data_IF_203201504057
#
_entry.id   IF_203201504057
#
_cell.length_a   1.000
_cell.length_b   1.000
_cell.length_c   1.000
_cell.angle_alpha   90.00
_cell.angle_beta   90.00
_cell.angle_gamma   90.00
#
_symmetry.space_group_name_H-M   'P 1'
#
loop_
_entity.id
_entity.type
_entity.pdbx_description
1 polymer ?
#
# COMPACT_ATOMS: atom_id res chain seq x y z
N UNK A 1 -11.30 -14.91 7.55
CA UNK A 1 -11.23 -13.38 7.12
C UNK A 1 -10.51 -13.08 5.93
N UNK A 2 -10.94 -12.88 4.78
CA UNK A 2 -10.37 -13.25 3.39
C UNK A 2 -10.62 -11.60 2.68
N UNK A 3 -10.04 -10.89 1.66
CA UNK A 3 -10.39 -9.82 1.21
C UNK A 3 -10.28 -10.54 -0.09
N UNK A 4 -11.58 -9.92 -1.08
CA UNK A 4 -11.22 -10.08 -2.19
C UNK A 4 -11.60 -8.99 -3.41
N UNK A 5 -11.37 -9.29 -4.43
CA UNK A 5 -10.94 -8.34 -5.79
C UNK A 5 -12.02 -8.80 -6.47
N UNK A 6 -13.29 -7.70 -7.10
CA UNK A 6 -14.32 -8.49 -7.56
C UNK A 6 -14.07 -7.92 -8.74
N UNK A 7 -13.78 -8.03 -10.00
CA UNK A 7 -13.71 -8.23 -11.38
C UNK A 7 -15.06 -8.38 -12.34
N UNK A 8 -15.44 -7.21 -12.77
CA UNK A 8 -17.26 -6.84 -12.91
C UNK A 8 -16.57 -6.72 -14.15
N UNK A 9 -17.31 -7.63 -15.39
CA UNK A 9 -17.49 -7.39 -16.95
C UNK A 9 -18.58 -6.47 -17.18
N UNK A 10 -18.52 -5.00 -17.82
CA UNK A 10 -19.04 -4.20 -18.73
C UNK A 10 -19.19 -4.42 -19.69
N UNK A 11 -20.00 -4.04 -20.86
CA UNK A 11 -20.15 -3.91 -22.01
C UNK A 11 -19.07 -3.38 -22.94
N UNK A 12 -18.13 -2.65 -22.43
CA UNK A 12 -16.76 -1.80 -22.78
C UNK A 12 -15.58 -1.99 -22.14
N UNK A 13 -15.77 -2.23 -20.64
CA UNK A 13 -14.94 -1.96 -19.86
C UNK A 13 -14.87 -3.36 -18.29
N UNK A 14 -13.91 -3.41 -17.91
CA UNK A 14 -13.91 -3.92 -16.64
C UNK A 14 -13.73 -3.01 -15.48
N UNK A 15 -14.17 -3.15 -14.49
CA UNK A 15 -14.14 -2.62 -13.21
C UNK A 15 -13.64 -3.71 -11.92
N UNK A 16 -13.23 -3.01 -11.53
CA UNK A 16 -12.24 -4.48 -10.07
C UNK A 16 -12.87 -3.09 -9.15
N UNK A 17 -13.31 -4.28 -8.15
CA UNK A 17 -13.56 -3.65 -6.93
C UNK A 17 -13.38 -4.08 -5.75
N UNK A 18 -12.55 -3.93 -4.45
CA UNK A 18 -11.88 -4.52 -3.49
C UNK A 18 -13.04 -4.45 -1.94
N UNK A 19 -12.95 -5.68 -1.80
CA UNK A 19 -14.22 -5.73 -0.69
C UNK A 19 -13.16 -6.64 0.47
N UNK A 20 -13.79 -6.51 1.92
CA UNK A 20 -12.81 -7.01 3.11
C UNK A 20 -14.63 -7.90 3.72
N UNK A 21 -14.33 -9.50 3.71
CA UNK A 21 -15.52 -10.34 4.42
C UNK A 21 -15.80 -9.69 5.70
N UNK A 22 -14.56 -9.47 6.24
CA UNK A 22 -14.19 -9.37 8.28
C UNK A 22 -15.03 -7.80 8.43
N UNK A 23 -15.15 -6.68 6.99
CA UNK A 23 -15.22 -5.45 7.40
C UNK A 23 -15.92 -4.74 6.31
N UNK A 24 -16.92 -5.30 5.72
CA UNK A 24 -17.93 -4.17 4.93
C UNK A 24 -18.08 -2.77 5.18
N UNK A 25 -17.88 -1.95 4.13
CA UNK A 25 -18.16 -0.65 3.74
C UNK A 25 -20.16 -0.55 4.83
N UNK A 26 -20.00 0.89 5.42
CA UNK A 26 -21.20 0.88 5.80
C UNK A 26 -21.72 1.72 5.15
N UNK A 27 -23.56 2.34 4.88
CA UNK A 27 -23.96 2.87 4.17
C UNK A 27 -23.39 4.44 4.55
N UNK A 28 -23.16 5.14 3.32
CA UNK A 28 -22.69 7.16 3.83
C UNK A 28 -21.38 6.49 3.50
N UNK A 29 -20.48 5.75 3.90
CA UNK A 29 -18.89 5.45 3.58
C UNK A 29 -18.66 5.63 2.03
N UNK A 30 -17.32 6.51 1.58
CA UNK A 30 -17.04 6.25 0.72
C UNK A 30 -15.72 5.82 0.13
N UNK A 31 -15.91 4.80 -0.86
CA UNK A 31 -14.84 4.03 -1.53
C UNK A 31 -14.38 4.24 -3.05
N UNK A 32 -13.29 3.52 -3.24
CA UNK A 32 -12.64 3.53 -4.52
C UNK A 32 -12.92 2.48 -5.40
N UNK A 33 -13.54 2.59 -6.86
CA UNK A 33 -13.53 1.11 -7.99
C UNK A 33 -12.44 1.49 -8.74
N UNK A 34 -11.83 0.61 -9.57
CA UNK A 34 -10.89 0.77 -10.65
C UNK A 34 -11.56 -0.07 -12.26
N UNK A 35 -11.77 0.87 -12.72
CA UNK A 35 -12.49 0.88 -14.18
C UNK A 35 -11.47 0.68 -15.37
N UNK A 36 -11.45 0.02 -16.58
CA UNK A 36 -10.87 -0.49 -17.56
C UNK A 36 -11.30 -0.59 -18.55
N UNK A 37 -11.42 0.56 -19.39
CA UNK A 37 -11.67 0.68 -20.86
C UNK A 37 -10.97 0.02 -22.04
N UNK A 38 -11.61 -0.48 -22.99
CA UNK A 38 -10.96 -1.06 -24.35
C UNK A 38 -9.93 0.44 -24.62
N UNK A 39 -9.23 -0.12 -24.82
CA UNK A 39 -7.88 1.18 -25.85
C UNK A 39 -7.54 2.30 -24.73
N UNK A 40 -7.88 2.13 -23.66
CA UNK A 40 -7.65 3.37 -22.51
C UNK A 40 -7.16 3.08 -21.29
N UNK A 41 -6.32 3.97 -20.60
CA UNK A 41 -5.50 3.36 -19.44
C UNK A 41 -6.93 3.38 -17.98
N UNK A 42 -6.24 2.71 -17.34
CA UNK A 42 -7.63 2.35 -16.55
C UNK A 42 -7.74 3.90 -15.40
N UNK A 43 -9.03 3.99 -15.03
CA UNK A 43 -10.02 5.39 -14.47
C UNK A 43 -10.16 5.02 -12.97
N UNK A 44 -9.80 6.02 -11.86
CA UNK A 44 -10.30 5.29 -10.77
C UNK A 44 -11.83 6.32 -10.49
N UNK A 45 -12.37 5.69 -9.77
CA UNK A 45 -13.84 6.12 -9.31
C UNK A 45 -13.70 6.25 -7.91
N UNK A 46 -14.62 7.69 -7.27
CA UNK A 46 -15.19 7.71 -6.19
C UNK A 46 -16.28 7.10 -6.56
N UNK A 47 -16.84 6.65 -5.36
CA UNK A 47 -18.41 5.90 -4.91
C UNK A 47 -18.41 6.38 -3.78
N UNK A 48 -19.96 6.17 -3.50
CA UNK A 48 -20.52 6.26 -2.59
C UNK A 48 -21.47 4.77 -2.09
N UNK A 49 -21.23 4.43 -0.88
CA UNK A 49 -21.58 3.34 -0.88
C UNK A 49 -23.21 4.26 -0.15
N UNK A 50 -24.10 3.43 -0.94
CA UNK A 50 -25.92 3.31 -0.56
C UNK A 50 -26.42 2.96 0.51
N UNK A 51 -25.77 1.81 0.28
CA UNK A 51 -26.22 0.48 0.78
C UNK A 51 -26.09 -0.41 1.02
N UNK A 52 -25.96 -0.94 2.39
CA UNK A 52 -25.05 -2.52 2.70
C UNK A 52 -26.02 -3.45 3.43
N UNK A 53 -26.76 -4.68 2.87
CA UNK A 53 -27.89 -5.00 3.65
C UNK A 53 -27.11 -6.70 3.41
N UNK A 54 -26.85 -7.09 4.53
CA UNK A 54 -26.38 -8.18 4.93
C UNK A 54 -27.34 -9.04 5.93
N UNK A 55 -27.03 -10.14 4.87
CA UNK A 55 -28.53 -11.41 5.95
C UNK A 55 -27.77 -12.78 5.41
N UNK A 56 -28.51 -13.91 6.21
CA UNK A 56 -27.90 -15.08 5.82
C UNK A 56 -27.78 -16.07 4.52
N UNK A 57 -26.40 -15.59 4.18
CA UNK A 57 -26.53 -16.27 2.85
C UNK A 57 -26.13 -15.40 1.54
N UNK A 58 -26.17 -13.81 2.29
CA UNK A 58 -26.57 -13.05 0.84
C UNK A 58 -25.96 -11.31 1.57
N UNK A 59 -25.29 -10.75 0.96
CA UNK A 59 -24.67 -9.80 1.30
C UNK A 59 -25.23 -9.05 0.03
N UNK A 60 -25.92 -7.69 0.09
CA UNK A 60 -26.06 -6.55 -1.16
C UNK A 60 -25.05 -5.44 -0.71
N UNK A 61 -24.15 -4.86 -1.82
CA UNK A 61 -23.95 -3.64 -1.43
C UNK A 61 -23.75 -2.83 -2.86
N UNK A 62 -24.96 -1.79 -2.95
CA UNK A 62 -25.05 -0.48 -3.35
C UNK A 62 -24.44 0.54 -3.64
N UNK A 63 -23.76 0.35 -4.56
CA UNK A 63 -22.38 1.67 -4.98
C UNK A 63 -23.02 3.03 -5.71
N UNK A 64 -23.08 4.09 -5.49
CA UNK A 64 -23.61 5.61 -6.26
C UNK A 64 -22.18 6.11 -6.70
N UNK A 65 -22.35 6.00 -8.73
CA UNK A 65 -20.85 7.17 -9.06
C UNK A 65 -21.89 8.38 -9.47
N UNK A 66 -21.37 9.68 -9.20
CA UNK A 66 -21.69 10.69 -9.25
C UNK A 66 -20.79 11.46 -10.03
N UNK A 67 -20.95 12.62 -10.86
CA UNK A 67 -20.36 13.71 -11.18
C UNK A 67 -19.55 14.41 -10.48
N UNK A 68 -20.02 14.15 -9.61
CA UNK A 68 -19.62 15.31 -8.36
C UNK A 68 -18.86 14.84 -7.34
N UNK A 69 -18.96 13.43 -7.28
CA UNK A 69 -17.34 12.54 -6.54
C UNK A 69 -16.25 12.61 -7.57
N UNK A 70 -16.51 12.81 -8.78
CA UNK A 70 -15.51 12.39 -9.77
C UNK A 70 -15.54 13.65 -10.75
N UNK A 71 -14.82 15.10 -10.50
CA UNK A 71 -15.04 16.14 -11.00
C UNK A 71 -14.01 16.04 -12.20
N UNK A 72 -12.97 15.13 -12.20
CA UNK A 72 -11.74 15.07 -13.01
C UNK A 72 -12.49 13.99 -14.46
N UNK A 73 -13.25 13.83 -14.01
CA UNK A 73 -14.34 12.81 -15.05
C UNK A 73 -15.34 13.46 -15.74
N UNK A 74 -15.86 14.79 -15.49
CA UNK A 74 -16.72 15.38 -15.86
C UNK A 74 -17.18 16.32 -17.25
N UNK A 75 -15.92 16.06 -18.12
CA UNK A 75 -15.88 16.15 -19.41
C UNK A 75 -15.99 14.87 -20.43
N UNK A 76 -15.99 13.70 -19.96
CA UNK A 76 -16.19 12.34 -20.36
C UNK A 76 -17.60 12.07 -20.73
N UNK A 77 -18.47 11.74 -21.71
CA UNK A 77 -19.49 11.43 -21.76
C UNK A 77 -19.30 9.85 -21.08
N UNK A 78 -19.64 9.80 -19.60
CA UNK A 78 -20.23 8.59 -18.74
C UNK A 78 -20.92 8.32 -18.22
N UNK A 79 -21.46 7.30 -18.02
CA UNK A 79 -22.75 6.59 -17.70
C UNK A 79 -22.61 6.74 -16.15
N UNK A 80 -23.16 7.47 -15.34
CA UNK A 80 -23.40 7.67 -14.38
C UNK A 80 -24.61 7.16 -13.46
N UNK A 81 -24.58 6.29 -12.58
CA UNK A 81 -25.68 5.39 -11.95
C UNK A 81 -25.40 4.38 -10.40
N UNK A 82 -26.24 3.50 -10.45
CA UNK A 82 -26.03 2.55 -9.26
C UNK A 82 -25.01 1.01 -9.85
N UNK A 83 -24.28 0.72 -8.93
CA UNK A 83 -23.95 -0.66 -9.08
C UNK A 83 -24.85 -1.24 -8.07
N UNK A 84 -25.29 -2.37 -8.35
CA UNK A 84 -25.64 -3.46 -6.86
C UNK A 84 -24.85 -4.60 -6.75
N UNK A 85 -24.15 -4.59 -6.32
CA UNK A 85 -22.89 -5.90 -6.00
C UNK A 85 -23.84 -7.00 -4.63
N UNK A 86 -24.40 -8.30 -5.25
CA UNK A 86 -24.62 -9.20 -4.65
C UNK A 86 -23.44 -10.51 -4.41
N UNK A 87 -22.61 -10.36 -3.41
CA UNK A 87 -22.29 -11.45 -2.56
C UNK A 87 -23.04 -12.70 -2.32
N UNK A 88 -22.87 -13.87 -2.42
CA UNK A 88 -23.44 -15.06 -2.05
C UNK A 88 -22.25 -16.08 -1.50
N UNK A 89 -22.49 -16.76 -0.43
CA UNK A 89 -21.50 -17.61 0.36
C UNK A 89 -22.00 -18.80 -0.47
N UNK A 90 -20.46 -19.69 -1.31
CA UNK A 90 -20.18 -20.80 -1.54
C UNK A 90 -19.92 -21.92 -1.46
N UNK A 91 -19.89 -23.28 -1.44
CA UNK A 91 -19.72 -23.98 -0.64
C UNK A 91 -17.84 -24.37 -1.12
N UNK A 92 -17.09 -23.42 -1.52
CA UNK A 92 -15.71 -23.67 -2.12
C UNK A 92 -15.08 -22.26 -2.24
N UNK A 93 -16.01 -21.30 -2.69
CA UNK A 93 -15.58 -19.66 -3.02
C UNK A 93 -16.40 -18.84 -2.41
N UNK A 94 -16.63 -18.14 -2.62
CA UNK A 94 -17.00 -16.83 -2.69
C UNK A 94 -17.94 -16.64 -4.08
N UNK A 95 -19.33 -16.07 -4.16
CA UNK A 95 -19.61 -15.93 -5.58
C UNK A 95 -20.27 -14.49 -5.90
N UNK A 96 -20.01 -13.53 -6.74
CA UNK A 96 -20.77 -12.53 -6.91
C UNK A 96 -21.59 -12.02 -8.16
N UNK A 97 -22.80 -11.53 -8.15
CA UNK A 97 -23.33 -11.10 -9.60
C UNK A 97 -23.28 -9.55 -8.96
N UNK A 98 -23.56 -8.52 -10.56
CA UNK A 98 -23.47 -6.91 -10.07
C UNK A 98 -24.23 -6.45 -11.21
N UNK A 99 -25.02 -5.33 -10.80
CA UNK A 99 -26.10 -4.89 -11.48
C UNK A 99 -26.21 -3.55 -11.56
N UNK A 100 -26.11 -3.25 -13.02
CA UNK A 100 -25.87 -1.86 -13.41
C UNK A 100 -27.33 -0.86 -13.23
N UNK A 101 -27.64 0.23 -13.14
CA UNK A 101 -28.54 0.52 -13.46
C UNK A 101 -28.25 2.21 -13.34
N UNK A 102 -28.50 2.97 -14.78
CA UNK A 102 -28.06 3.98 -14.83
C UNK A 102 -29.13 5.12 -14.68
N UNK A 103 -28.63 6.71 -14.37
CA UNK A 103 -29.21 7.92 -13.87
C UNK A 103 -29.07 8.90 -15.21
N UNK A 104 -29.75 8.88 -15.89
CA UNK A 104 -30.91 8.33 -16.39
C UNK A 104 -30.72 7.26 -16.80
N UNK A 105 -32.31 6.27 -16.78
CA UNK A 105 -31.62 4.47 -17.02
C UNK A 105 -31.57 4.59 -18.34
N UNK A 106 -31.08 3.77 -18.69
CA UNK A 106 -30.31 3.72 -20.18
C UNK A 106 -30.29 2.15 -20.34
N UNK A 107 -31.07 1.38 -21.51
CA UNK A 107 -31.31 -0.34 -21.51
C UNK A 107 -29.83 -0.49 -22.49
N UNK A 108 -29.29 0.32 -22.82
CA UNK A 108 -27.98 -0.40 -23.63
C UNK A 108 -26.74 -0.49 -22.30
N UNK A 109 -26.58 -0.14 -21.38
CA UNK A 109 -26.04 0.01 -20.23
C UNK A 109 -26.22 -0.90 -18.96
N UNK A 110 -27.57 -0.64 -18.44
CA UNK A 110 -28.57 -1.57 -17.80
C UNK A 110 -28.57 -2.72 -17.98
N UNK A 111 -28.35 -3.64 -16.62
CA UNK A 111 -28.84 -5.14 -16.99
C UNK A 111 -27.24 -5.94 -15.84
N UNK A 112 -27.53 -6.81 -15.73
CA UNK A 112 -27.06 -7.76 -14.99
C UNK A 112 -25.40 -8.45 -15.95
N UNK A 113 -24.13 -8.63 -14.85
CA UNK A 113 -22.85 -8.71 -15.50
C UNK A 113 -22.27 -9.57 -14.24
N UNK A 114 -21.51 -10.67 -15.60
CA UNK A 114 -20.84 -11.52 -14.27
C UNK A 114 -19.80 -11.27 -13.65
N UNK A 115 -19.24 -11.53 -12.13
CA UNK A 115 -18.11 -10.92 -11.46
C UNK A 115 -16.94 -12.25 -11.05
N UNK A 116 -15.98 -11.89 -11.59
CA UNK A 116 -14.60 -12.59 -11.44
C UNK A 116 -14.45 -12.74 -9.43
N UNK A 117 -14.58 -14.05 -9.27
CA UNK A 117 -13.96 -13.12 -7.51
C UNK A 117 -12.50 -14.04 -7.37
N UNK A 118 -11.68 -12.88 -7.44
CA UNK A 118 -10.25 -13.53 -6.89
C UNK A 118 -10.29 -13.04 -5.30
N UNK A 119 -9.69 -14.17 -4.56
CA UNK A 119 -9.32 -14.19 -2.92
C UNK A 119 -7.99 -13.40 -2.75
N UNK A 120 -7.66 -12.38 -2.46
CA UNK A 120 -6.60 -11.60 -3.07
C UNK A 120 -6.03 -12.11 -0.90
N UNK A 121 -4.84 -12.15 -1.45
CA UNK A 121 -3.66 -12.91 0.09
C UNK A 121 -4.02 -11.84 0.93
N UNK A 122 -3.89 -12.92 2.30
CA UNK A 122 -4.63 -11.78 3.82
C UNK A 122 -3.16 -10.96 3.67
N UNK A 123 -3.23 -9.76 3.98
CA UNK A 123 -2.30 -8.92 4.36
C UNK A 123 -1.31 -9.15 5.24
N UNK A 124 -0.74 -9.67 5.02
CA UNK A 124 0.76 -10.46 5.90
C UNK A 124 1.44 -8.62 5.96
N UNK A 125 1.76 -8.82 7.74
CA UNK A 125 2.54 -7.95 8.62
C UNK A 125 2.53 -6.59 7.89
N UNK A 126 1.67 -5.55 8.51
CA UNK A 126 1.68 -4.29 8.58
C UNK A 126 0.69 -3.93 10.41
N UNK A 127 0.93 -4.78 11.22
CA UNK A 127 0.08 -4.33 12.58
C UNK A 127 0.18 -2.99 13.02
N UNK A 128 1.60 -2.30 13.42
CA UNK A 128 2.23 -2.01 14.22
C UNK A 128 2.74 -0.56 13.22
N UNK A 129 2.57 -0.16 12.26
CA UNK A 129 2.28 1.05 11.92
C UNK A 129 1.05 2.38 12.01
N UNK A 130 0.16 1.94 12.87
CA UNK A 130 -0.52 2.63 13.09
C UNK A 130 -0.16 3.47 14.36
N UNK A 131 0.70 3.58 15.09
CA UNK A 131 1.12 4.50 16.34
C UNK A 131 1.65 5.78 15.73
N UNK A 132 1.13 6.29 15.10
CA UNK A 132 1.25 8.20 14.54
C UNK A 132 -0.33 8.29 14.88
N UNK A 133 -0.49 9.27 16.22
CA UNK A 133 -1.89 10.26 16.16
C UNK A 133 -2.30 10.75 14.67
N UNK A 134 -3.36 10.11 14.88
CA UNK A 134 -4.71 11.30 13.95
C UNK A 134 -4.31 13.01 13.78
N UNK A 135 -3.63 13.38 12.74
CA UNK A 135 -4.33 15.21 12.67
C UNK A 135 -5.72 14.92 11.77
N UNK A 136 -6.82 15.86 12.01
CA UNK A 136 -7.96 15.80 11.62
C UNK A 136 -8.00 15.99 10.35
N UNK A 137 -8.53 15.04 9.41
CA UNK A 137 -9.15 15.12 8.51
C UNK A 137 -8.91 13.68 7.53
N UNK A 138 -9.09 13.62 6.67
CA UNK A 138 -10.43 12.34 5.95
C UNK A 138 -10.71 11.27 6.80
N UNK A 139 -11.83 10.34 7.13
CA UNK A 139 -11.92 8.91 7.99
C UNK A 139 -10.60 8.75 7.98
N UNK A 140 -9.77 8.40 8.65
CA UNK A 140 -8.64 6.59 9.36
C UNK A 140 -8.92 5.59 8.52
N UNK A 141 -9.83 5.40 8.06
CA UNK A 141 -10.06 4.33 6.85
C UNK A 141 -9.59 4.58 5.55
N UNK A 142 -9.68 5.92 4.83
CA UNK A 142 -9.24 5.88 3.85
C UNK A 142 -7.81 6.71 3.73
N UNK A 143 -7.31 6.86 4.66
CA UNK A 143 -5.99 7.08 5.16
C UNK A 143 -5.23 5.93 4.81
N UNK A 144 -5.88 4.90 5.41
CA UNK A 144 -5.21 3.31 5.94
C UNK A 144 -5.35 2.71 3.96
N UNK A 145 -6.44 2.69 3.58
CA UNK A 145 -6.12 2.38 2.01
C UNK A 145 -5.71 3.28 1.13
N UNK A 146 -5.70 4.39 1.42
CA UNK A 146 -4.92 5.46 0.11
C UNK A 146 -3.57 4.69 0.89
N UNK A 147 -2.46 4.46 2.16
CA UNK A 147 -1.52 3.67 2.69
C UNK A 147 -1.20 2.98 2.05
N UNK A 148 -2.48 1.75 1.70
CA UNK A 148 -2.36 0.74 1.66
C UNK A 148 -2.10 0.27 0.14
N UNK A 149 -2.33 1.07 -0.92
CA UNK A 149 -2.62 0.82 -2.37
C UNK A 149 -1.43 1.99 -2.78
N UNK A 150 -0.47 3.01 -1.85
CA UNK A 150 0.44 4.05 -2.09
C UNK A 150 1.58 2.78 -1.53
N UNK A 151 1.29 2.09 -0.81
CA UNK A 151 2.74 1.32 -0.02
C UNK A 151 2.93 0.09 -1.28
N UNK A 152 1.72 -0.43 -1.93
CA UNK A 152 1.83 -1.32 -2.90
C UNK A 152 2.74 -0.39 -4.02
N UNK A 153 2.25 0.51 -4.54
CA UNK A 153 2.67 1.06 -5.27
C UNK A 153 4.27 1.50 -4.95
N UNK A 154 4.35 2.05 -3.90
CA UNK A 154 6.14 2.38 -3.40
C UNK A 154 6.86 0.99 -3.20
N UNK A 155 5.90 0.00 -2.77
CA UNK A 155 6.84 -1.46 -3.17
C UNK A 155 7.24 -1.77 -4.33
N UNK A 156 6.43 -1.99 -5.31
CA UNK A 156 6.77 -1.87 -6.84
C UNK A 156 7.73 -0.91 -7.24
N UNK A 157 7.70 0.15 -6.54
CA UNK A 157 9.11 1.18 -7.54
C UNK A 157 10.45 0.73 -6.22
N UNK A 158 10.29 0.67 -5.22
CA UNK A 158 11.47 0.62 -4.42
C UNK A 158 12.14 -1.13 -5.16
N UNK A 159 11.22 -1.74 -5.32
CA UNK A 159 11.97 -3.47 -5.76
C UNK A 159 12.44 -3.12 -7.95
N UNK A 160 11.69 -2.32 -8.11
CA UNK A 160 11.99 -1.34 -9.66
C UNK A 160 13.50 -0.86 -9.37
N UNK A 161 13.66 0.01 -8.35
CA UNK A 161 14.94 1.28 -8.78
C UNK A 161 16.01 -0.12 -7.88
N UNK A 162 15.96 -1.04 -6.90
CA UNK A 162 16.58 -1.84 -6.56
C UNK A 162 17.38 -2.95 -7.48
N UNK A 163 16.40 -3.41 -8.29
CA UNK A 163 16.99 -4.12 -9.85
C UNK A 163 17.83 -5.04 -8.89
N UNK A 164 17.78 -5.86 -8.04
CA UNK A 164 17.86 -7.04 -7.48
C UNK A 164 16.52 -7.94 -7.52
N UNK A 165 15.52 -7.68 -7.53
CA UNK A 165 14.32 -8.61 -7.31
C UNK A 165 13.97 -8.09 -5.88
N UNK A 166 12.91 -8.93 -5.00
CA UNK A 166 12.22 -9.29 -4.05
C UNK A 166 13.63 -9.79 -3.31
N UNK A 167 14.26 -8.68 -2.46
CA UNK A 167 15.73 -9.05 -1.91
C UNK A 167 16.09 -8.47 -0.92
N UNK A 168 15.87 -8.62 0.35
CA UNK A 168 16.83 -7.51 1.74
C UNK A 168 17.79 -6.86 1.42
N UNK A 169 17.64 -6.11 0.94
CA UNK A 169 19.49 -5.00 0.52
C UNK A 169 20.11 -5.31 2.13
N UNK A 170 20.08 -5.64 2.99
CA UNK A 170 21.05 -6.27 4.08
C UNK A 170 21.37 -7.51 4.31
N UNK A 171 20.49 -8.62 4.80
CA UNK A 171 20.60 -9.92 5.18
C UNK A 171 20.14 -10.80 3.89
N UNK A 172 20.21 -10.29 2.50
CA UNK A 172 19.64 -11.28 1.17
C UNK A 172 18.78 -12.52 1.67
N UNK A 173 17.72 -12.06 2.46
CA UNK A 173 16.79 -12.48 2.49
C UNK A 173 15.77 -12.32 1.28
N UNK A 174 15.16 -13.74 0.60
CA UNK A 174 14.25 -13.43 -0.62
C UNK A 174 12.98 -14.18 -0.12
N UNK A 175 12.45 -14.53 0.93
CA UNK A 175 11.24 -14.68 1.08
C UNK A 175 10.39 -13.46 1.31
N UNK A 176 9.73 -13.22 0.19
CA UNK A 176 8.57 -11.74 0.22
C UNK A 176 7.70 -11.26 1.42
N UNK A 177 7.19 -12.45 2.00
CA UNK A 177 6.64 -12.40 3.43
C UNK A 177 6.85 -11.53 4.72
N UNK A 178 8.32 -11.59 4.34
CA UNK A 178 9.30 -11.04 5.71
C UNK A 178 9.95 -10.24 5.22
N UNK A 179 9.93 -9.55 3.85
CA UNK A 179 10.56 -8.39 3.49
C UNK A 179 9.66 -7.14 3.27
N UNK A 180 9.84 -6.14 4.14
CA UNK A 180 9.07 -4.62 3.97
C UNK A 180 9.84 -4.02 3.03
N UNK A 181 9.06 -2.87 2.56
CA UNK A 181 9.55 -1.87 1.71
C UNK A 181 9.66 -0.50 2.63
N UNK A 182 10.53 -0.36 3.28
CA UNK A 182 11.14 0.38 4.51
C UNK A 182 11.42 2.02 3.75
N UNK A 183 10.88 3.57 4.24
CA UNK A 183 11.36 4.68 3.67
C UNK A 183 12.24 5.10 4.64
N UNK A 184 13.39 5.79 3.80
CA UNK A 184 14.44 5.65 4.50
C UNK A 184 14.18 7.37 4.80
N UNK A 185 13.65 8.01 4.11
CA UNK A 185 12.92 9.34 4.59
C UNK A 185 11.33 9.13 4.91
N UNK A 186 11.15 9.13 6.74
CA UNK A 186 9.83 8.55 6.57
C UNK A 186 8.69 9.17 6.54
N UNK A 187 7.30 8.67 6.04
CA UNK A 187 6.34 9.11 5.15
C UNK A 187 5.76 10.61 5.59
N UNK A 188 5.76 10.44 6.76
CA UNK A 188 5.48 12.08 7.59
C UNK A 188 6.04 13.13 7.42
N UNK A 189 7.46 12.86 6.72
CA UNK A 189 8.66 14.07 7.09
C UNK A 189 8.83 14.09 5.36
N UNK A 190 8.21 13.56 4.31
CA UNK A 190 8.18 13.71 3.19
C UNK A 190 7.45 14.86 2.60
N UNK A 191 8.15 16.21 1.81
CA UNK A 191 7.03 17.30 1.55
C UNK A 191 6.33 16.84 0.68
N UNK A 192 6.57 15.95 -0.48
CA UNK A 192 5.95 15.80 -1.52
C UNK A 192 5.30 14.00 -1.86
N UNK A 193 4.37 13.88 -2.56
CA UNK A 193 3.83 12.89 -2.70
C UNK A 193 4.98 11.85 -3.86
N UNK A 194 5.81 12.52 -4.66
CA UNK A 194 6.69 12.66 -5.21
C UNK A 194 7.78 12.11 -4.62
N UNK A 195 8.12 12.23 -3.08
CA UNK A 195 8.97 11.73 -2.69
C UNK A 195 8.51 10.47 -1.81
N UNK A 196 7.01 10.27 -1.29
CA UNK A 196 6.80 9.50 -0.74
C UNK A 196 6.38 8.34 -1.47
N UNK A 197 6.68 8.44 -2.85
CA UNK A 197 6.15 7.62 -3.89
C UNK A 197 7.75 7.05 -4.66
N UNK A 198 8.59 7.53 -4.23
CA UNK A 198 10.12 7.54 -4.75
C UNK A 198 10.50 6.46 -4.58
N UNK A 199 10.85 5.35 -5.02
CA UNK A 199 11.69 4.15 -5.53
C UNK A 199 13.03 4.23 -4.90
N UNK A 200 13.60 5.59 -5.06
CA UNK A 200 14.65 5.44 -4.11
C UNK A 200 14.77 6.20 -2.89
N UNK A 201 13.72 6.67 -2.29
CA UNK A 201 13.17 6.75 -1.31
C UNK A 201 13.15 5.67 -0.33
N UNK A 202 13.49 3.95 -0.62
CA UNK A 202 13.24 2.74 0.02
C UNK A 202 14.10 1.97 -0.16
N UNK A 203 14.26 0.73 0.98
CA UNK A 203 14.94 -0.80 0.98
C UNK A 203 13.66 -1.46 1.30
N UNK A 204 14.01 -2.99 0.65
CA UNK A 204 13.78 -3.99 1.07
C UNK A 204 14.19 -4.27 1.72
N UNK A 205 13.94 -4.24 3.27
CA UNK A 205 14.40 -4.91 4.59
C UNK A 205 14.08 -6.01 5.16
N UNK A 206 14.36 -6.88 5.48
CA UNK A 206 13.99 -8.31 6.62
C UNK A 206 13.27 -7.51 8.03
N UNK A 207 12.16 -8.04 8.28
CA UNK A 207 11.00 -7.02 9.82
C UNK A 207 12.12 -6.98 10.64
N UNK A 208 12.62 -7.68 10.86
CA UNK A 208 13.60 -6.88 12.00
C UNK A 208 14.71 -6.02 11.66
N UNK A 209 15.68 -5.86 10.33
CA UNK A 209 16.00 -4.62 10.49
C UNK A 209 15.50 -3.49 9.93
N UNK A 210 14.00 -3.55 9.06
CA UNK A 210 13.26 -2.84 9.11
C UNK A 210 13.39 -2.03 10.14
N UNK A 211 12.06 -2.70 11.40
CA UNK A 211 12.62 -2.04 13.19
C UNK A 211 13.92 -1.50 13.21
N UNK A 212 14.57 -2.02 13.64
CA UNK A 212 16.04 -1.51 13.67
C UNK A 212 16.18 -0.10 13.13
N UNK A 213 16.06 0.48 11.55
CA UNK A 213 16.32 1.20 10.85
C UNK A 213 15.16 2.16 11.15
N UNK A 214 13.79 1.83 10.62
CA UNK A 214 12.95 2.94 11.11
C UNK A 214 12.94 3.62 12.53
N UNK A 215 13.46 2.73 13.65
CA UNK A 215 13.36 3.58 14.76
C UNK A 215 14.86 4.26 15.24
N UNK A 216 15.91 4.28 14.24
CA UNK A 216 17.19 5.29 14.28
C UNK A 216 18.22 4.36 15.09
N UNK A 217 17.47 3.21 14.85
CA UNK A 217 18.85 2.35 16.30
C UNK A 217 19.79 1.02 15.56
N UNK A 218 20.20 1.58 14.18
CA UNK A 218 20.60 0.56 12.82
C UNK A 218 20.35 1.97 12.01
N UNK A 219 21.68 2.72 11.18
CA UNK A 219 22.39 3.45 10.58
C UNK A 219 23.31 3.16 9.16
N UNK A 220 23.22 3.64 8.42
CA UNK A 220 24.05 3.32 7.36
C UNK A 220 25.14 4.64 7.20
N UNK A 221 26.08 4.09 7.61
CA UNK A 221 27.25 5.07 7.54
C UNK A 221 27.67 5.22 5.95
N UNK A 222 27.52 6.06 5.29
CA UNK A 222 28.34 6.39 4.16
C UNK A 222 29.52 6.41 3.82
N UNK A 223 30.05 5.29 2.94
CA UNK A 223 31.28 5.05 2.41
C UNK A 223 31.37 5.62 0.39
N UNK A 224 32.62 5.08 -0.27
CA UNK A 224 33.02 5.36 -1.29
C UNK A 224 32.01 4.69 -1.97
N UNK A 225 31.46 5.24 -3.68
CA UNK A 225 30.67 4.68 -4.36
C UNK A 225 29.56 3.72 -4.24
N UNK A 226 28.51 4.66 -3.30
CA UNK A 226 27.27 4.18 -3.21
C UNK A 226 27.72 3.04 -1.94
N UNK A 227 28.19 2.83 -1.32
CA UNK A 227 28.61 1.78 -0.39
C UNK A 227 28.16 2.22 1.17
N UNK A 228 27.79 1.74 1.95
CA UNK A 228 27.43 1.73 2.81
C UNK A 228 27.56 0.76 4.15
N UNK A 229 28.01 1.29 4.90
CA UNK A 229 28.46 -0.01 6.88
C UNK A 229 27.46 0.33 7.72
N UNK A 230 27.00 -0.69 8.22
CA UNK A 230 25.86 -0.77 9.40
C UNK A 230 26.78 -0.13 10.48
N UNK A 231 25.68 0.47 11.22
CA UNK A 231 26.03 1.11 12.69
C UNK A 231 24.86 1.00 13.19
N UNK A 232 25.29 0.51 14.56
CA UNK A 232 23.97 0.25 15.53
C UNK A 232 24.14 0.73 16.56
N UNK A 233 23.00 1.16 17.24
CA UNK A 233 23.22 1.94 18.27
C UNK A 233 24.16 1.52 19.87
N UNK A 234 24.56 2.04 20.43
CA UNK A 234 25.51 0.92 21.36
C UNK A 234 24.39 0.00 22.15
N UNK A 235 23.41 1.04 22.71
CA UNK A 235 22.53 -0.25 23.34
C UNK A 235 21.73 -1.35 22.92
N UNK A 236 22.02 -1.41 22.26
CA UNK A 236 21.48 -2.64 21.40
C UNK A 236 22.11 -3.68 20.31
N UNK A 237 23.57 -3.21 20.44
CA UNK A 237 24.47 -4.09 19.10
C UNK A 237 24.28 -5.45 20.08
N UNK A 238 24.42 -5.87 21.07
CA UNK A 238 24.51 -7.16 21.45
C UNK A 238 23.38 -8.32 21.05
N UNK A 239 22.25 -7.37 21.56
CA UNK A 239 21.31 -8.28 21.26
C UNK A 239 20.83 -7.99 19.38
N UNK A 240 21.30 -6.77 18.66
CA UNK A 240 20.87 -6.90 17.25
C UNK A 240 21.86 -8.03 16.92
N UNK A 241 22.99 -8.29 17.58
CA UNK A 241 23.75 -9.46 16.79
C UNK A 241 23.34 -11.00 16.89
N UNK A 242 22.65 -11.16 18.02
CA UNK A 242 21.89 -12.54 18.05
C UNK A 242 20.82 -12.67 17.02
N UNK A 243 20.10 -11.37 16.60
CA UNK A 243 19.40 -11.55 14.69
C UNK A 243 19.92 -11.72 13.88
N UNK A 244 21.47 -11.38 13.52
CA UNK A 244 22.32 -11.77 13.00
C UNK A 244 22.62 -10.49 12.18
N UNK A 245 22.39 -9.04 12.53
CA UNK A 245 23.04 -7.56 12.58
C UNK A 245 23.81 -7.32 13.28
N UNK A 246 25.07 -7.29 12.80
CA UNK A 246 26.21 -6.60 12.68
C UNK A 246 26.90 -5.56 12.83
N UNK A 247 27.58 -4.36 13.48
CA UNK A 247 28.16 -3.55 12.79
C UNK A 247 29.39 -4.13 11.43
N UNK A 248 29.57 -2.77 10.28
CA UNK A 248 30.39 -3.29 9.70
C UNK A 248 29.87 -4.30 8.21
N UNK A 249 28.80 -4.04 8.54
CA UNK A 249 27.76 -4.86 7.29
C UNK A 249 27.83 -4.04 6.44
N UNK A 250 28.39 -4.38 4.82
CA UNK A 250 28.12 -3.47 3.97
C UNK A 250 26.48 -3.70 2.89
N UNK A 251 26.13 -2.40 2.38
CA UNK A 251 25.00 -2.48 1.83
C UNK A 251 25.58 -2.02 0.71
N UNK A 252 25.55 -2.65 -0.41
CA UNK A 252 26.06 -1.77 -1.44
C UNK A 252 25.47 -1.27 -2.38
N UNK A 253 24.99 -0.01 -3.00
CA UNK A 253 24.04 0.74 -3.89
C UNK A 253 24.70 0.82 -4.79
N UNK A 254 26.23 0.44 -5.50
CA UNK A 254 26.67 1.03 -6.48
C UNK A 254 25.84 0.83 -8.13
N UNK A 255 24.44 -0.15 -8.04
CA UNK A 255 23.95 -0.82 -8.82
C UNK A 255 22.47 -0.18 -9.27
N UNK A 256 22.69 1.22 -8.39
CA UNK A 256 21.47 1.91 -8.32
C UNK A 256 21.22 2.96 -9.83
N UNK A 257 22.36 3.15 -10.04
CA UNK A 257 22.34 3.90 -11.99
C UNK A 257 21.69 5.26 -11.70
N UNK A 258 20.32 5.76 -12.38
CA UNK A 258 19.84 7.05 -12.16
C UNK A 258 19.06 7.42 -11.07
N UNK A 259 19.22 6.29 -9.86
CA UNK A 259 18.54 6.39 -8.62
C UNK A 259 19.51 7.11 -7.61
N UNK A 260 20.89 6.46 -7.99
CA UNK A 260 22.21 5.95 -7.11
C UNK A 260 22.51 8.10 -6.33
N UNK A 261 21.84 9.17 -7.02
CA UNK A 261 22.27 10.66 -6.24
C UNK A 261 20.91 10.87 -5.50
N UNK A 262 20.04 10.03 -5.65
CA UNK A 262 18.51 10.56 -4.67
C UNK A 262 18.65 9.59 -3.21
N UNK A 263 18.70 8.45 -3.86
CA UNK A 263 19.36 7.49 -3.23
C UNK A 263 20.09 7.82 -1.68
N UNK A 264 21.42 8.16 -2.17
CA UNK A 264 22.32 8.91 -1.45
C UNK A 264 21.33 10.22 -0.38
N UNK A 265 21.29 11.02 -0.96
CA UNK A 265 20.25 11.93 -0.25
C UNK A 265 19.73 11.59 0.86
N UNK A 266 18.79 10.59 0.50
CA UNK A 266 17.86 10.05 1.79
C UNK A 266 18.82 9.18 2.88
N UNK A 267 19.52 8.22 2.73
CA UNK A 267 20.31 8.14 3.55
C UNK A 267 21.59 8.96 4.15
N UNK A 268 21.81 9.75 3.77
CA UNK A 268 22.59 10.85 4.50
C UNK A 268 21.40 11.48 5.71
N UNK A 269 20.08 11.93 5.32
CA UNK A 269 19.35 12.25 5.87
C UNK A 269 19.02 11.30 7.08
N UNK A 270 18.95 10.09 6.66
CA UNK A 270 18.74 9.06 8.10
C UNK A 270 19.98 8.78 8.59
N UNK A 271 21.17 8.53 8.00
CA UNK A 271 22.13 8.88 8.96
C UNK A 271 22.37 9.77 10.16
N UNK A 272 22.20 10.93 9.67
CA UNK A 272 22.05 12.19 10.85
C UNK A 272 20.95 12.32 11.89
N UNK A 273 20.03 11.14 11.57
CA UNK A 273 18.65 11.11 12.70
C UNK A 273 19.35 9.86 13.36
N UNK A 274 20.03 8.77 12.79
CA UNK A 274 20.49 7.54 13.68
C UNK A 274 22.04 8.76 14.91
N UNK A 275 22.65 9.31 13.76
CA UNK A 275 23.43 9.52 14.68
C UNK A 275 23.07 10.85 16.04
N UNK A 276 22.12 11.19 16.04
CA UNK A 276 21.13 12.36 16.83
C UNK A 276 20.88 11.17 17.72
N UNK A 277 20.27 10.16 17.92
CA UNK A 277 19.69 9.25 18.51
C UNK A 277 20.94 8.31 19.30
N UNK A 278 21.73 8.00 18.39
CA UNK A 278 22.88 7.07 18.86
C UNK A 278 23.98 8.46 19.86
N UNK A 279 23.70 9.60 20.22
CA UNK A 279 24.13 10.17 21.55
C UNK A 279 23.27 10.25 22.46
N UNK A 280 22.10 9.57 22.71
CA UNK A 280 21.09 9.31 23.66
C UNK A 280 21.03 7.86 24.23
N UNK A 281 21.51 7.66 25.41
CA UNK A 281 21.15 6.37 25.73
C UNK A 281 19.97 6.15 25.84
N UNK A 282 19.55 4.88 25.39
CA UNK A 282 18.09 4.53 25.91
C UNK A 282 17.38 4.03 27.19
N UNK A 283 18.23 3.23 27.95
CA UNK A 283 18.46 2.91 29.36
C UNK A 283 19.19 3.33 30.21
N UNK A 284 18.82 4.09 31.04
CA UNK A 284 19.02 4.80 32.08
C UNK A 284 19.87 3.83 33.34
N UNK A 285 21.70 3.89 33.49
CA UNK A 285 22.13 3.04 34.18
C UNK A 285 21.28 2.77 35.75
N UNK A 286 21.43 1.58 35.80
CA UNK A 286 20.59 0.60 37.24
C UNK A 286 21.09 0.53 37.94
#
# INVERSE_FOLDING_TARGET
MAKYSLSIAWMHSVETVTIDDADLPEAGDLMTTWERWEGHDPVKYYVEVVRVTAGAGRTDIVLRYTKELNPALAGVDYPWGTSTITLRPGKKRLRAVAEWANSPPNPAYDGTSEVEVTELPPAGLLGDLLALEAPSGPTTREVLVAARIGQGKFRSRVIRAWQQGETCALTKTTIPELLVASHIKPWSDCDSDDERLDGANGLLLASHVDKLFDRCLLGFKPGPNYTYTVQLHPDVREQAAKLGVTNGALLDASHLGQHAARFDGYMRGHYARFEARAATRLFKES
#
